data_IF_631384384133
#
_entry.id   IF_631384384133
#
_cell.length_a   1.000
_cell.length_b   1.000
_cell.length_c   1.000
_cell.angle_alpha   90.00
_cell.angle_beta   90.00
_cell.angle_gamma   90.00
#
_symmetry.space_group_name_H-M   'P 1'
#
loop_
_entity.id
_entity.type
_entity.pdbx_description
1 polymer ?
#
# COMPACT_ATOMS: atom_id res chain seq x y z
N UNK A 1 -74.53 -29.22 23.33
CA UNK A 1 -73.27 -29.73 23.10
C UNK A 1 -72.76 -28.31 22.19
N UNK A 2 -72.33 -27.76 22.02
CA UNK A 2 -71.62 -27.18 20.93
C UNK A 2 -69.66 -27.59 21.03
N UNK A 3 -69.44 -28.13 19.67
CA UNK A 3 -67.86 -28.09 19.67
C UNK A 3 -67.20 -27.01 18.75
N UNK A 4 -66.53 -26.41 19.57
CA UNK A 4 -65.66 -25.31 18.70
C UNK A 4 -64.69 -25.72 18.13
N UNK A 5 -64.39 -25.34 17.04
CA UNK A 5 -62.97 -25.82 16.15
C UNK A 5 -62.03 -24.70 15.95
N UNK A 6 -60.84 -24.99 17.01
CA UNK A 6 -59.73 -24.01 16.99
C UNK A 6 -58.92 -24.12 15.55
N UNK A 7 -58.85 -23.31 15.07
CA UNK A 7 -58.49 -23.48 13.58
C UNK A 7 -56.88 -22.91 13.86
N UNK A 8 -55.69 -23.67 14.06
CA UNK A 8 -54.23 -22.89 13.87
C UNK A 8 -53.94 -22.02 12.88
N UNK A 9 -53.98 -21.14 12.42
CA UNK A 9 -53.17 -20.48 12.02
C UNK A 9 -51.43 -21.20 11.67
N UNK A 10 -51.43 -21.43 10.61
CA UNK A 10 -49.59 -21.81 10.58
C UNK A 10 -49.50 -19.95 9.90
N UNK A 11 -48.18 -19.39 10.46
CA UNK A 11 -47.68 -18.32 10.35
C UNK A 11 -46.21 -19.34 9.38
N UNK A 12 -46.28 -19.24 8.39
CA UNK A 12 -45.26 -19.36 7.35
C UNK A 12 -44.39 -18.22 7.26
N UNK A 13 -43.00 -17.99 8.26
CA UNK A 13 -42.39 -16.93 7.84
C UNK A 13 -41.97 -17.76 6.80
N UNK A 14 -41.78 -16.54 5.63
CA UNK A 14 -40.93 -16.78 4.48
C UNK A 14 -39.49 -15.98 4.79
N UNK A 15 -38.87 -16.77 4.83
CA UNK A 15 -37.70 -16.41 5.38
C UNK A 15 -37.10 -16.28 3.59
N UNK A 16 -37.12 -14.77 3.58
CA UNK A 16 -36.58 -14.37 1.93
C UNK A 16 -35.58 -14.32 2.19
N UNK A 17 -34.35 -15.06 1.39
CA UNK A 17 -33.10 -15.11 1.45
C UNK A 17 -32.69 -14.09 1.08
N UNK A 18 -32.22 -13.38 1.66
CA UNK A 18 -31.58 -11.77 1.21
C UNK A 18 -30.59 -12.26 -0.19
N UNK A 19 -30.61 -11.91 -1.14
CA UNK A 19 -29.44 -11.69 -2.28
C UNK A 19 -28.63 -10.49 -1.47
N UNK A 20 -27.39 -11.42 -1.23
CA UNK A 20 -26.52 -10.91 -0.84
C UNK A 20 -25.73 -9.39 -1.42
N UNK A 21 -26.16 -8.61 -0.50
CA UNK A 21 -25.88 -6.79 -1.34
C UNK A 21 -24.14 -7.25 -1.53
N UNK A 22 -24.28 -6.65 -2.60
CA UNK A 22 -22.74 -6.18 -3.25
C UNK A 22 -21.98 -5.60 -2.16
N UNK A 23 -20.95 -5.89 -1.66
CA UNK A 23 -20.10 -4.83 -0.80
C UNK A 23 -20.03 -3.98 -1.18
N UNK A 24 -19.46 -2.55 -0.46
CA UNK A 24 -18.62 -1.82 -1.41
C UNK A 24 -16.95 -1.35 -0.60
N UNK A 25 -16.51 -0.88 -1.48
CA UNK A 25 -14.94 -0.92 -1.47
C UNK A 25 -14.70 0.28 -1.10
N UNK A 26 -13.85 0.92 -0.30
CA UNK A 26 -13.13 1.98 0.25
C UNK A 26 -11.79 1.30 0.07
N UNK A 27 -10.32 2.23 -0.27
CA UNK A 27 -9.44 1.81 -0.94
C UNK A 27 -8.45 2.88 -0.25
N UNK A 28 -7.50 3.05 0.52
CA UNK A 28 -7.23 4.35 1.67
C UNK A 28 -5.75 4.14 1.03
N UNK A 29 -5.18 4.81 0.06
CA UNK A 29 -3.66 4.57 -0.39
C UNK A 29 -2.85 5.32 -0.17
N UNK A 30 -1.93 5.44 0.45
CA UNK A 30 -0.72 6.30 0.49
C UNK A 30 0.47 6.29 -0.01
N UNK A 31 1.83 7.34 -0.32
CA UNK A 31 2.97 7.23 -0.70
C UNK A 31 3.74 7.14 -0.04
N UNK A 32 4.63 5.95 -0.53
CA UNK A 32 6.07 6.40 0.15
C UNK A 32 5.96 6.40 2.06
N UNK A 33 4.42 5.32 2.84
CA UNK A 33 4.44 4.77 4.21
C UNK A 33 5.14 3.71 4.58
N UNK A 34 5.76 4.02 5.46
CA UNK A 34 6.58 2.65 5.98
C UNK A 34 5.58 2.03 6.95
N UNK A 35 5.84 0.64 6.95
CA UNK A 35 4.47 -0.11 7.90
C UNK A 35 5.47 0.35 9.37
N UNK A 36 6.29 0.46 9.58
CA UNK A 36 6.82 0.59 10.76
C UNK A 36 6.17 1.80 11.26
N UNK A 37 5.79 2.65 11.16
CA UNK A 37 4.89 4.16 11.60
C UNK A 37 3.95 3.75 12.48
N UNK A 38 3.45 2.59 11.91
CA UNK A 38 2.07 2.15 12.22
C UNK A 38 1.71 1.31 13.56
N UNK A 39 1.00 1.45 14.47
CA UNK A 39 0.74 1.35 15.64
C UNK A 39 0.37 -0.40 15.81
N UNK A 40 -0.06 -0.63 14.92
CA UNK A 40 -1.00 -1.94 14.97
C UNK A 40 0.39 -3.11 14.10
N UNK A 41 1.27 -2.79 13.39
CA UNK A 41 2.45 -3.41 12.90
C UNK A 41 3.56 -3.82 14.74
N UNK A 42 3.38 -2.29 15.34
CA UNK A 42 4.83 -2.64 16.07
C UNK A 42 4.50 -3.57 17.27
N UNK A 43 3.37 -3.67 17.46
CA UNK A 43 2.26 -4.60 18.28
C UNK A 43 2.88 -6.45 17.93
N UNK A 44 2.97 -5.98 16.61
CA UNK A 44 3.61 -7.60 16.05
C UNK A 44 4.79 -7.58 16.04
N UNK A 45 5.55 -6.56 15.81
CA UNK A 45 6.85 -6.99 15.55
C UNK A 45 7.84 -6.60 16.99
N UNK A 46 8.87 -7.95 17.08
CA UNK A 46 9.87 -7.55 18.16
C UNK A 46 10.44 -5.52 17.91
N UNK A 47 10.84 -5.74 19.58
CA UNK A 47 11.30 -4.42 19.65
C UNK A 47 12.26 -3.50 18.83
N UNK A 48 13.37 -4.40 18.57
CA UNK A 48 13.94 -3.61 17.69
C UNK A 48 13.78 -3.64 15.56
N UNK A 49 12.60 -4.29 15.31
CA UNK A 49 12.14 -4.28 14.38
C UNK A 49 11.49 -3.11 14.32
N UNK A 50 11.04 -2.96 15.30
CA UNK A 50 9.05 -1.87 15.27
C UNK A 50 10.22 -0.58 15.46
N UNK A 51 10.92 -0.60 16.35
CA UNK A 51 11.48 0.93 16.73
C UNK A 51 12.88 0.98 16.34
N UNK A 52 13.17 1.09 14.64
CA UNK A 52 14.38 0.55 14.49
C UNK A 52 15.06 2.60 14.30
N UNK A 53 14.06 3.39 14.84
CA UNK A 53 15.25 4.84 15.72
C UNK A 53 14.96 5.52 16.81
N UNK A 54 14.65 4.00 17.19
CA UNK A 54 14.87 4.16 18.99
C UNK A 54 13.38 3.91 19.67
N UNK A 55 13.50 3.33 21.05
CA UNK A 55 12.43 3.02 21.48
C UNK A 55 11.32 4.49 22.00
N UNK A 56 9.88 3.68 21.54
CA UNK A 56 9.06 4.42 21.42
C UNK A 56 8.59 5.80 20.48
N UNK A 57 9.54 5.20 19.41
CA UNK A 57 9.52 6.39 18.38
C UNK A 57 8.74 5.62 16.87
N UNK A 58 7.19 6.00 17.28
CA UNK A 58 6.11 6.00 16.32
C UNK A 58 5.02 6.88 16.21
N UNK A 59 4.25 6.82 15.65
CA UNK A 59 3.30 7.95 14.96
C UNK A 59 1.96 7.44 15.93
N UNK A 60 1.08 7.97 16.19
CA UNK A 60 -0.34 7.47 16.48
C UNK A 60 -1.55 7.24 15.42
N UNK A 61 -1.47 6.45 15.84
CA UNK A 61 -2.40 5.19 14.24
C UNK A 61 -3.74 4.63 14.74
N UNK A 62 -4.54 5.02 15.58
CA UNK A 62 -5.31 4.38 16.42
C UNK A 62 -6.75 4.11 15.80
N UNK A 63 -7.06 4.96 14.16
CA UNK A 63 -7.68 4.58 13.41
C UNK A 63 -7.40 3.60 12.55
N UNK A 64 -6.26 3.92 11.62
CA UNK A 64 -5.87 2.30 11.32
C UNK A 64 -5.98 1.13 12.23
N UNK A 65 -5.22 1.32 13.24
CA UNK A 65 -5.73 -0.17 14.52
C UNK A 65 -6.58 -0.85 14.43
N UNK A 66 -7.76 0.51 14.20
CA UNK A 66 -9.53 -0.22 14.13
C UNK A 66 -9.82 -0.77 12.86
N UNK A 67 -9.13 -0.67 11.78
CA UNK A 67 -9.16 -1.47 10.81
C UNK A 67 -8.54 -2.84 11.01
N UNK A 68 -7.17 -2.86 10.95
CA UNK A 68 -6.65 -3.76 11.72
C UNK A 68 -6.99 -4.83 12.40
N UNK A 69 -7.45 -4.34 14.09
CA UNK A 69 -8.33 -4.79 14.66
C UNK A 69 -9.59 -5.41 14.58
N UNK A 70 -10.54 -4.90 13.59
CA UNK A 70 -11.82 -5.05 13.22
C UNK A 70 -12.33 -5.79 12.21
N UNK A 71 -10.33 -6.64 11.44
CA UNK A 71 -10.28 -7.45 10.49
C UNK A 71 -8.80 -8.06 10.11
N UNK A 72 -8.15 -7.97 9.58
CA UNK A 72 -7.04 -8.61 9.21
C UNK A 72 -5.30 -7.61 8.85
N UNK A 73 -4.45 -8.04 9.30
CA UNK A 73 -3.27 -7.21 9.18
C UNK A 73 -2.04 -8.36 8.80
N UNK A 74 -1.65 -8.15 6.95
CA UNK A 74 -0.83 -8.66 6.58
C UNK A 74 0.76 -8.41 7.07
N UNK A 75 1.07 -9.19 7.33
CA UNK A 75 2.50 -9.06 8.10
C UNK A 75 3.84 -8.79 6.99
N UNK A 76 3.49 -9.52 5.85
CA UNK A 76 4.11 -10.14 4.56
C UNK A 76 3.82 -9.32 3.63
N UNK A 77 3.70 -8.17 3.05
CA UNK A 77 2.73 -7.73 2.18
C UNK A 77 3.73 -6.96 1.24
N UNK A 78 4.23 -6.97 0.03
CA UNK A 78 5.00 -6.29 -0.53
C UNK A 78 4.80 -5.47 -2.33
N UNK A 79 5.40 -4.41 -2.37
CA UNK A 79 5.17 -3.95 -4.12
C UNK A 79 5.83 -4.92 -5.03
N UNK A 80 5.71 -4.91 -5.81
CA UNK A 80 6.02 -5.36 -6.98
C UNK A 80 7.20 -4.57 -7.77
N UNK A 81 7.12 -3.21 -7.59
CA UNK A 81 8.01 -2.61 -7.86
C UNK A 81 8.64 -1.39 -6.61
N UNK A 82 9.73 -1.22 -5.80
CA UNK A 82 9.59 -0.48 -4.99
C UNK A 82 9.47 1.12 -5.68
N UNK A 83 8.66 1.51 -6.57
CA UNK A 83 8.68 3.04 -7.46
C UNK A 83 7.54 3.06 -7.46
N UNK A 84 6.92 4.35 -7.56
CA UNK A 84 5.02 4.78 -7.23
C UNK A 84 4.59 4.44 -8.56
N UNK A 85 5.32 4.95 -9.70
CA UNK A 85 3.89 4.73 -11.07
C UNK A 85 4.35 2.98 -11.46
N UNK A 86 5.38 2.01 -11.03
CA UNK A 86 5.06 0.94 -11.39
C UNK A 86 4.38 -0.07 -10.63
N UNK A 87 4.75 0.61 -9.45
CA UNK A 87 3.59 -0.11 -8.05
C UNK A 87 2.15 -0.20 -8.55
N UNK A 88 1.84 1.46 -8.37
CA UNK A 88 0.42 1.73 -8.47
C UNK A 88 -0.83 1.12 -9.49
N UNK A 89 0.43 0.32 -10.54
CA UNK A 89 -0.20 0.44 -11.96
C UNK A 89 -0.13 -1.24 -11.90
N UNK A 90 0.43 -1.53 -11.13
CA UNK A 90 0.81 -3.40 -10.55
C UNK A 90 -0.54 -3.31 -9.63
N UNK A 91 -0.84 -2.57 -9.11
CA UNK A 91 -1.67 -2.53 -7.74
C UNK A 91 -3.40 -2.63 -8.59
N UNK A 92 -3.58 -1.86 -9.34
CA UNK A 92 -4.82 -1.43 -10.26
C UNK A 92 -5.14 -2.60 -11.27
N UNK A 93 -4.04 -3.30 -12.13
CA UNK A 93 -4.48 -4.16 -12.85
C UNK A 93 -4.08 -5.30 -12.30
N UNK A 94 -3.63 -5.90 -11.83
CA UNK A 94 -2.81 -7.75 -10.98
C UNK A 94 -1.89 -7.92 -11.77
N UNK A 95 -1.20 -6.82 -12.75
CA UNK A 95 0.26 -7.31 -13.69
C UNK A 95 1.15 -6.88 -13.00
N UNK A 96 2.28 -7.20 -13.38
CA UNK A 96 3.30 -7.23 -13.12
C UNK A 96 3.93 -5.57 -13.95
N UNK A 97 4.62 -4.84 -13.39
CA UNK A 97 4.57 -3.56 -14.32
C UNK A 97 5.42 -3.57 -15.47
N UNK A 98 6.43 -4.75 -16.06
CA UNK A 98 6.33 -4.73 -17.36
C UNK A 98 5.57 -4.71 -18.67
N UNK A 99 4.04 -5.50 -18.10
CA UNK A 99 2.67 -5.28 -18.48
C UNK A 99 1.51 -4.72 -18.33
N UNK A 100 2.31 -3.55 -17.87
CA UNK A 100 1.28 -2.44 -17.66
C UNK A 100 1.56 -1.07 -18.54
N UNK A 101 2.50 -1.05 -19.22
CA UNK A 101 3.07 0.12 -20.08
C UNK A 101 3.70 0.91 -18.94
N UNK A 102 3.68 1.25 -17.72
CA UNK A 102 4.36 1.82 -16.83
C UNK A 102 5.33 1.09 -15.69
N UNK A 103 6.45 0.50 -16.02
CA UNK A 103 7.53 0.22 -15.58
C UNK A 103 8.12 1.03 -14.70
N UNK A 104 8.47 2.84 -14.91
CA UNK A 104 9.15 3.45 -14.62
C UNK A 104 8.00 4.94 -14.31
N UNK A 105 8.92 6.04 -13.59
CA UNK A 105 7.76 6.55 -13.15
C UNK A 105 7.96 7.48 -14.33
N UNK A 106 6.76 8.45 -14.92
CA UNK A 106 6.67 9.12 -15.94
C UNK A 106 6.12 8.71 -17.32
N UNK A 107 5.70 7.18 -17.03
CA UNK A 107 5.10 6.31 -17.69
C UNK A 107 3.48 6.36 -17.57
N UNK A 108 2.79 5.91 -18.61
CA UNK A 108 1.50 5.58 -18.68
C UNK A 108 0.57 4.29 -18.93
N UNK A 109 0.22 4.04 -17.84
CA UNK A 109 -0.86 2.89 -17.57
C UNK A 109 -1.81 2.57 -19.39
N UNK A 110 -1.23 1.22 -19.83
CA UNK A 110 -2.11 0.79 -21.31
C UNK A 110 -3.92 0.91 -20.73
N UNK A 111 -3.96 1.98 -22.08
CA UNK A 111 -5.45 2.01 -22.15
C UNK A 111 -6.40 0.43 -22.46
N UNK A 112 -5.87 -0.52 -22.87
CA UNK A 112 -6.12 -1.91 -23.19
C UNK A 112 -6.30 -2.87 -22.04
N UNK A 113 -5.92 -2.42 -21.11
CA UNK A 113 -5.51 -3.44 -20.07
C UNK A 113 -6.67 -3.58 -18.96
N UNK A 114 -7.65 -4.53 -18.50
CA UNK A 114 -8.47 -4.17 -17.82
C UNK A 114 -8.04 -3.79 -16.47
N UNK A 115 -8.83 -2.91 -15.44
CA UNK A 115 -8.26 -2.73 -14.03
C UNK A 115 -9.51 -3.01 -13.34
N UNK A 116 -9.04 -3.25 -12.26
CA UNK A 116 -9.74 -3.25 -10.77
C UNK A 116 -11.45 -1.92 -11.24
N UNK A 117 -10.80 -1.17 -11.54
CA UNK A 117 -12.35 -0.15 -11.38
C UNK A 117 -12.56 -0.24 -12.93
N UNK A 118 -12.14 -0.95 -13.88
CA UNK A 118 -13.23 -1.26 -15.48
C UNK A 118 -14.26 -2.73 -14.94
N UNK A 119 -13.14 -3.57 -14.48
CA UNK A 119 -14.01 -4.72 -13.97
C UNK A 119 -15.01 -4.63 -13.28
N UNK A 120 -15.13 -3.53 -11.96
CA UNK A 120 -16.02 -3.07 -11.08
C UNK A 120 -16.94 -2.34 -11.56
N UNK A 121 -16.78 -1.33 -12.43
CA UNK A 121 -17.80 -0.40 -13.24
C UNK A 121 -18.61 -1.60 -14.09
N UNK A 122 -18.28 -2.31 -14.95
CA UNK A 122 -18.93 -3.02 -16.12
C UNK A 122 -19.90 -4.42 -15.21
N UNK A 123 -19.45 -4.44 -13.73
CA UNK A 123 -20.47 -4.97 -12.59
C UNK A 123 -21.40 -4.22 -12.14
N UNK A 124 -21.48 -2.61 -12.42
CA UNK A 124 -22.57 -2.33 -11.73
C UNK A 124 -21.91 -1.86 -10.36
N UNK A 125 -21.01 -1.16 -10.17
CA UNK A 125 -20.41 -0.42 -8.92
C UNK A 125 -20.14 0.72 -9.99
N UNK A 126 -20.18 1.87 -8.87
CA UNK A 126 -19.62 3.33 -8.75
C UNK A 126 -18.54 3.35 -8.87
N UNK A 127 -17.69 3.83 -9.56
CA UNK A 127 -16.10 3.54 -9.29
C UNK A 127 -15.40 5.04 -9.52
N UNK A 128 -14.91 5.74 -8.21
CA UNK A 128 -14.49 6.97 -8.03
C UNK A 128 -12.84 6.86 -7.90
N UNK A 129 -12.28 7.60 -8.26
CA UNK A 129 -10.91 7.80 -7.57
C UNK A 129 -10.61 9.56 -7.57
N UNK A 130 -9.94 9.25 -6.61
CA UNK A 130 -9.63 10.99 -5.42
C UNK A 130 -8.19 10.54 -5.35
N UNK A 131 -7.51 12.38 -5.43
CA UNK A 131 -6.12 12.35 -5.17
C UNK A 131 -4.97 11.99 -5.86
N UNK A 132 -3.93 11.88 -5.79
CA UNK A 132 -2.47 11.08 -6.71
C UNK A 132 -2.58 9.72 -7.68
N UNK A 133 -2.55 10.25 -8.55
CA UNK A 133 -2.61 8.97 -10.02
C UNK A 133 -1.37 8.27 -10.46
N UNK A 134 -0.51 9.30 -10.67
CA UNK A 134 0.80 9.13 -11.23
C UNK A 134 1.05 7.94 -12.10
N UNK A 135 0.37 7.74 -12.82
CA UNK A 135 -0.02 6.64 -14.50
C UNK A 135 -0.64 7.56 -15.88
N UNK A 136 -0.28 8.73 -16.14
CA UNK A 136 -0.59 9.70 -16.97
C UNK A 136 0.40 10.57 -17.32
N UNK A 137 1.75 9.81 -16.93
CA UNK A 137 2.86 10.57 -17.64
C UNK A 137 3.49 11.83 -16.63
N UNK A 138 4.63 12.92 -16.57
CA UNK A 138 5.05 13.74 -16.06
C UNK A 138 4.97 15.07 -16.65
N UNK A 139 3.93 15.06 -17.71
CA UNK A 139 3.87 16.45 -18.64
C UNK A 139 2.93 17.13 -18.25
N UNK A 140 2.04 17.03 -17.37
CA UNK A 140 1.16 17.99 -16.47
C UNK A 140 0.94 17.86 -15.56
N UNK A 141 2.25 17.58 -14.49
CA UNK A 141 2.11 18.03 -12.74
C UNK A 141 0.92 18.90 -12.64
N UNK A 142 0.28 18.12 -11.19
CA UNK A 142 -0.72 18.93 -10.55
C UNK A 142 -1.65 19.03 -11.42
N UNK A 143 -2.44 18.82 -12.41
CA UNK A 143 -3.38 18.64 -13.27
C UNK A 143 -4.28 18.02 -12.56
N UNK A 144 -5.44 18.45 -12.77
CA UNK A 144 -7.07 17.68 -12.20
C UNK A 144 -7.56 17.26 -13.66
N UNK A 145 -8.75 15.92 -13.45
CA UNK A 145 -9.51 15.46 -14.59
C UNK A 145 -8.71 14.95 -15.52
N UNK A 146 -7.87 13.91 -15.55
CA UNK A 146 -7.25 13.53 -16.67
C UNK A 146 -8.43 12.51 -17.28
N UNK A 147 -8.00 13.26 -18.41
CA UNK A 147 -8.49 12.60 -19.93
C UNK A 147 -8.57 10.95 -19.70
N UNK A 148 -7.51 10.10 -19.68
CA UNK A 148 -7.79 8.63 -19.25
C UNK A 148 -7.96 8.15 -17.80
N UNK A 149 -8.93 7.25 -17.83
CA UNK A 149 -9.73 7.41 -16.44
C UNK A 149 -9.55 5.85 -15.78
N UNK A 150 -8.78 4.76 -17.11
CA UNK A 150 -8.22 3.42 -16.30
C UNK A 150 -9.46 3.06 -15.35
N UNK A 151 -10.72 3.60 -16.13
CA UNK A 151 -12.02 2.57 -15.85
C UNK A 151 -12.46 3.27 -14.60
N UNK A 152 -12.18 4.40 -13.86
CA UNK A 152 -12.91 4.72 -12.96
C UNK A 152 -13.88 5.95 -13.57
N UNK A 153 -15.31 5.94 -12.99
CA UNK A 153 -16.10 6.49 -13.68
C UNK A 153 -16.05 8.16 -13.24
N UNK A 154 -15.77 8.56 -11.73
CA UNK A 154 -15.54 9.71 -11.40
C UNK A 154 -14.19 9.79 -11.21
N UNK A 155 -13.48 10.71 -11.74
CA UNK A 155 -12.36 11.43 -11.60
C UNK A 155 -11.46 12.74 -11.81
N UNK A 156 -13.58 13.39 -10.88
CA UNK A 156 -12.75 15.42 -11.06
C UNK A 156 -11.51 15.23 -9.83
N UNK A 157 -11.68 14.62 -8.81
CA UNK A 157 -10.09 15.00 -8.57
C UNK A 157 -9.15 14.23 -8.17
N UNK A 158 -8.85 13.13 -9.69
CA UNK A 158 -7.83 12.38 -9.44
C UNK A 158 -7.10 13.60 -10.24
N UNK A 159 -5.85 13.64 -9.44
CA UNK A 159 -4.57 14.29 -9.91
C UNK A 159 -3.49 13.58 -10.54
N UNK A 160 -3.03 14.41 -11.55
CA UNK A 160 -2.05 13.46 -12.41
C UNK A 160 -0.71 12.85 -11.37
N UNK A 161 0.18 13.97 -10.61
CA UNK A 161 0.92 13.31 -9.76
C UNK A 161 1.57 14.96 -9.06
N UNK A 162 2.45 14.03 -8.41
CA UNK A 162 3.26 15.45 -7.59
C UNK A 162 3.06 15.53 -5.90
N UNK A 163 3.45 16.36 -5.34
CA UNK A 163 3.93 16.36 -3.70
C UNK A 163 3.66 18.17 -3.30
N UNK A 164 2.56 18.25 -3.67
CA UNK A 164 2.28 19.49 -3.13
C UNK A 164 1.35 20.15 -2.28
N UNK A 165 1.76 19.93 -0.99
CA UNK A 165 0.98 20.02 0.35
C UNK A 165 -0.11 20.70 0.12
N UNK A 166 -0.04 21.82 -0.10
CA UNK A 166 -1.27 22.89 -0.10
C UNK A 166 -2.16 23.22 -1.48
N UNK A 167 -3.41 22.97 -1.88
CA UNK A 167 -4.22 23.65 -2.76
C UNK A 167 -4.96 24.58 -2.81
N UNK A 168 -5.12 25.73 -3.57
CA UNK A 168 -5.92 26.47 -3.51
C UNK A 168 -7.30 26.67 -4.44
N UNK A 169 -8.29 26.93 -3.63
CA UNK A 169 -9.51 26.92 -4.08
C UNK A 169 -9.45 28.31 -4.48
N UNK A 170 -9.90 28.60 -5.94
CA UNK A 170 -10.31 29.81 -6.38
C UNK A 170 -11.70 29.65 -7.54
N UNK A 171 -12.69 30.21 -7.38
CA UNK A 171 -13.70 30.24 -8.18
C UNK A 171 -14.17 28.74 -8.63
N UNK A 172 -14.19 27.80 -7.76
CA UNK A 172 -14.27 26.64 -7.67
C UNK A 172 -13.08 25.97 -8.92
N UNK A 173 -12.19 26.49 -9.25
CA UNK A 173 -11.11 25.89 -9.95
C UNK A 173 -10.12 25.12 -8.83
N UNK A 174 -9.56 23.87 -8.66
CA UNK A 174 -8.58 23.39 -7.89
C UNK A 174 -7.18 23.59 -8.70
N UNK A 175 -6.22 24.54 -7.87
CA UNK A 175 -4.84 24.83 -8.11
C UNK A 175 -4.05 24.79 -7.09
N UNK A 176 -2.72 23.77 -7.53
CA UNK A 176 -1.76 23.16 -6.85
C UNK A 176 -0.76 24.30 -6.61
N UNK A 177 -0.06 24.62 -5.64
CA UNK A 177 1.03 25.81 -5.28
C UNK A 177 2.30 25.07 -5.15
N UNK A 178 2.59 23.99 -5.90
CA UNK A 178 4.34 23.35 -5.79
C UNK A 178 4.47 23.05 -4.51
N UNK A 179 5.98 22.36 -4.53
CA UNK A 179 6.56 21.68 -3.49
C UNK A 179 7.16 22.89 -2.18
N UNK A 180 6.92 24.05 -2.43
CA UNK A 180 7.68 25.01 -1.39
C UNK A 180 6.70 25.47 -0.02
N UNK A 181 6.68 24.46 1.02
CA UNK A 181 5.74 25.08 2.15
C UNK A 181 5.91 26.29 2.56
N UNK A 182 6.89 27.16 2.15
CA UNK A 182 6.87 29.13 2.04
C UNK A 182 6.40 29.58 1.61
N UNK A 183 5.75 28.90 0.26
CA UNK A 183 5.03 29.70 -0.85
C UNK A 183 3.88 29.90 0.00
N UNK A 184 3.45 28.50 1.19
CA UNK A 184 2.26 28.83 1.54
C UNK A 184 1.72 29.71 2.58
N UNK A 185 2.68 30.34 3.20
CA UNK A 185 3.20 31.25 3.89
C UNK A 185 2.60 32.75 3.77
N UNK A 186 2.85 33.15 2.36
CA UNK A 186 2.73 34.48 1.38
C UNK A 186 1.16 34.39 0.78
N UNK A 187 0.29 33.17 0.86
CA UNK A 187 -0.86 32.86 -0.50
C UNK A 187 -2.20 33.29 1.20
N UNK A 188 -3.11 33.68 0.74
CA UNK A 188 -4.44 34.12 1.43
C UNK A 188 -4.76 32.77 2.09
N UNK A 189 -4.78 32.76 3.00
CA UNK A 189 -4.88 31.47 3.99
C UNK A 189 -6.67 31.22 3.80
N UNK A 190 -7.35 31.79 3.51
CA UNK A 190 -9.13 31.64 3.48
C UNK A 190 -9.17 30.62 2.18
N UNK A 191 -8.40 30.94 1.14
CA UNK A 191 -8.18 29.85 0.05
C UNK A 191 -7.54 28.96 0.07
N UNK A 192 -6.95 28.55 1.09
CA UNK A 192 -5.79 27.19 1.28
C UNK A 192 -6.24 25.87 2.05
N UNK A 193 -6.25 24.61 1.40
CA UNK A 193 -6.53 23.74 2.54
C UNK A 193 -5.27 22.99 1.88
N UNK A 194 -5.28 21.55 3.07
CA UNK A 194 -4.09 20.60 2.77
C UNK A 194 -4.83 19.70 2.19
N UNK A 195 -3.50 19.24 1.27
CA UNK A 195 -4.45 17.97 0.27
C UNK A 195 -5.20 16.77 0.70
N UNK A 196 -4.04 16.17 1.87
CA UNK A 196 -4.87 15.34 2.63
C UNK A 196 -5.86 15.51 3.40
N UNK A 197 -6.25 16.83 3.75
CA UNK A 197 -7.61 17.25 4.14
C UNK A 197 -8.95 17.38 3.33
N UNK A 198 -8.47 17.87 2.02
CA UNK A 198 -9.46 18.28 1.22
C UNK A 198 -9.62 16.45 -0.24
N UNK A 199 -8.64 15.32 -0.05
CA UNK A 199 -8.98 14.38 -0.67
C UNK A 199 -9.74 13.68 0.42
N UNK A 200 -9.64 13.78 1.68
CA UNK A 200 -10.52 13.27 2.69
C UNK A 200 -12.43 13.21 2.29
N UNK A 201 -12.43 14.69 2.46
CA UNK A 201 -13.32 15.69 2.40
C UNK A 201 -14.07 15.39 1.03
N UNK A 202 -13.37 15.39 -0.54
CA UNK A 202 -13.56 14.91 -1.32
C UNK A 202 -14.34 13.06 -1.54
N UNK A 203 -13.32 12.54 -0.78
CA UNK A 203 -14.29 10.99 -0.75
C UNK A 203 -15.30 10.85 0.12
N UNK A 204 -15.63 11.53 1.13
CA UNK A 204 -16.90 11.40 1.98
C UNK A 204 -17.84 12.18 1.38
N UNK A 205 -17.85 13.43 0.75
CA UNK A 205 -19.19 13.62 -0.55
C UNK A 205 -18.91 12.66 -1.43
N UNK A 206 -18.41 12.03 -2.35
CA UNK A 206 -18.34 10.78 -3.38
C UNK A 206 -19.31 9.83 -2.43
N UNK A 207 -18.47 9.56 -1.34
CA UNK A 207 -19.25 8.46 -0.70
C UNK A 207 -21.04 8.61 -0.25
N UNK A 208 -21.41 9.35 0.36
CA UNK A 208 -22.26 10.43 0.13
C UNK A 208 -23.27 10.66 -0.83
N UNK A 209 -22.98 10.52 -1.92
CA UNK A 209 -23.54 10.49 -3.18
C UNK A 209 -23.81 9.28 -3.79
N UNK A 210 -22.95 8.46 -3.35
CA UNK A 210 -22.89 7.07 -3.54
C UNK A 210 -23.49 6.00 -2.50
N UNK A 211 -24.03 5.94 -1.69
CA UNK A 211 -24.44 5.55 -0.50
C UNK A 211 -25.57 4.48 -0.74
N UNK A 212 -26.47 4.82 -1.58
CA UNK A 212 -27.80 4.35 -1.85
C UNK A 212 -27.34 2.99 -3.10
N UNK A 213 -25.89 3.14 -3.07
CA UNK A 213 -25.40 2.02 -4.65
C UNK A 213 -24.07 1.85 -4.37
N UNK A 214 -23.80 0.32 -4.75
CA UNK A 214 -22.38 -0.46 -4.91
C UNK A 214 -21.75 0.47 -4.94
N UNK A 215 -20.43 1.00 -4.52
CA UNK A 215 -19.48 1.96 -4.76
C UNK A 215 -17.76 1.40 -4.52
N UNK A 216 -17.36 1.49 -5.22
CA UNK A 216 -15.97 1.54 -4.92
C UNK A 216 -15.27 2.90 -5.31
N UNK A 217 -14.48 3.21 -4.09
CA UNK A 217 -13.80 4.74 -3.94
C UNK A 217 -12.28 4.47 -3.42
N UNK A 218 -11.57 4.75 -4.54
CA UNK A 218 -10.26 4.82 -3.94
C UNK A 218 -9.78 6.29 -4.10
N UNK A 219 -9.00 6.82 -2.39
CA UNK A 219 -8.78 7.59 -2.09
C UNK A 219 -6.85 7.33 -1.81
N UNK A 220 -6.18 8.39 -2.77
CA UNK A 220 -4.78 8.16 -2.82
C UNK A 220 -3.93 9.60 -2.56
N UNK A 221 -3.98 9.29 -1.06
CA UNK A 221 -2.96 10.73 -0.07
C UNK A 221 -1.64 10.54 -0.44
N UNK A 222 -0.94 11.67 -1.13
CA UNK A 222 0.27 12.08 -1.50
C UNK A 222 1.29 12.01 -0.01
N UNK A 223 1.18 12.29 0.97
CA UNK A 223 1.50 11.95 2.36
C UNK A 223 1.43 10.37 2.50
N UNK A 224 2.95 9.72 2.79
CA UNK A 224 4.08 10.93 3.91
C UNK A 224 4.72 10.77 2.73
N UNK A 225 4.94 11.15 1.55
CA UNK A 225 5.74 11.26 0.99
C UNK A 225 6.57 12.86 0.68
N UNK A 226 7.98 12.71 0.18
CA UNK A 226 8.71 14.09 1.11
C UNK A 226 7.98 14.85 -0.17
N UNK A 227 7.80 16.41 0.37
CA UNK A 227 8.67 17.20 1.42
C UNK A 227 7.64 16.62 2.61
N UNK A 228 9.04 16.38 3.86
CA UNK A 228 8.51 15.96 4.81
C UNK A 228 8.44 17.44 5.77
N UNK A 229 7.11 17.29 5.44
CA UNK A 229 6.17 18.83 6.11
C UNK A 229 4.56 18.51 6.70
N UNK A 230 4.69 17.99 7.97
CA UNK A 230 2.82 18.25 8.49
C UNK A 230 2.52 19.16 8.82
N UNK A 231 1.35 19.45 8.61
CA UNK A 231 -0.01 20.68 8.49
C UNK A 231 -0.08 21.11 10.36
N UNK A 232 0.20 22.26 10.56
CA UNK A 232 -0.32 22.52 11.45
C UNK A 232 -1.63 21.60 12.12
N UNK A 233 -1.64 21.57 13.34
CA UNK A 233 -1.48 21.03 14.76
C UNK A 233 0.06 20.06 14.72
N UNK A 234 -0.11 19.19 13.82
CA UNK A 234 0.63 17.71 13.47
C UNK A 234 2.18 17.93 13.74
N UNK A 235 2.56 19.25 12.93
CA UNK A 235 4.18 19.76 12.57
C UNK A 235 4.83 20.20 13.78
N UNK A 236 4.13 20.03 15.25
CA UNK A 236 4.46 20.06 16.74
C UNK A 236 4.33 18.69 17.31
N UNK A 237 3.81 17.90 17.00
CA UNK A 237 3.19 17.20 17.76
C UNK A 237 4.54 15.79 18.27
N UNK A 238 5.67 15.62 17.53
CA UNK A 238 6.34 14.87 17.84
C UNK A 238 8.00 15.71 17.83
N UNK A 239 7.73 17.32 18.19
CA UNK A 239 9.07 17.73 18.58
C UNK A 239 9.71 17.39 19.40
N UNK A 240 9.37 16.91 20.56
CA UNK A 240 9.79 16.60 21.82
C UNK A 240 10.51 15.10 21.61
N UNK A 241 10.20 14.15 20.72
CA UNK A 241 10.91 13.04 20.40
C UNK A 241 12.96 13.35 20.03
N UNK A 242 13.30 12.25 20.27
CA UNK A 242 14.73 12.18 20.12
C UNK A 242 15.06 10.94 19.11
N UNK A 243 14.57 10.98 18.07
CA UNK A 243 14.80 9.54 17.22
C UNK A 243 16.68 9.44 16.92
N UNK A 244 17.01 8.15 17.02
CA UNK A 244 17.93 7.78 17.18
C UNK A 244 18.21 6.94 15.30
N UNK A 245 19.87 7.31 15.11
CA UNK A 245 20.22 6.42 13.97
C UNK A 245 20.01 5.34 13.82
N UNK A 246 19.52 4.48 13.15
CA UNK A 246 19.21 3.10 12.50
C UNK A 246 20.36 2.71 12.63
N UNK A 247 20.70 1.24 13.31
CA UNK A 247 21.34 0.16 13.26
C UNK A 247 22.13 0.08 12.06
N UNK A 248 21.97 -0.09 10.86
CA UNK A 248 21.39 -0.48 9.76
C UNK A 248 22.76 0.66 9.18
N UNK A 249 22.29 1.33 9.43
CA UNK A 249 23.16 3.19 8.52
C UNK A 249 24.56 3.02 9.56
N UNK A 250 24.60 2.86 10.63
CA UNK A 250 25.84 2.18 10.89
C UNK A 250 26.93 1.44 10.21
N UNK A 251 26.66 0.42 10.15
CA UNK A 251 26.93 -0.83 9.39
C UNK A 251 27.47 -0.10 7.67
N UNK A 252 26.18 0.16 7.54
CA UNK A 252 26.28 0.61 6.20
C UNK A 252 27.49 1.47 5.55
N UNK A 253 28.00 2.28 6.35
CA UNK A 253 28.88 3.22 6.60
C UNK A 253 30.12 2.55 6.84
N UNK A 254 30.25 2.02 7.95
CA UNK A 254 31.41 1.27 8.23
C UNK A 254 31.97 -0.17 7.14
N UNK A 255 31.27 -0.50 6.65
CA UNK A 255 31.44 -1.80 5.94
C UNK A 255 30.80 -1.87 4.48
N UNK A 256 30.28 -0.43 4.00
CA UNK A 256 30.06 0.23 2.46
C UNK A 256 28.39 -0.84 2.30
N UNK A 257 28.06 -0.60 1.05
CA UNK A 257 26.74 -0.99 0.62
C UNK A 257 26.64 -1.71 -0.83
N UNK A 258 25.87 -2.94 -1.14
CA UNK A 258 25.83 -3.29 -2.36
C UNK A 258 25.37 -2.17 -3.51
N UNK A 259 25.73 -2.51 -4.71
CA UNK A 259 26.41 -1.05 -5.75
C UNK A 259 24.67 -1.02 -6.16
N UNK A 260 23.31 -1.59 -6.12
CA UNK A 260 22.03 -1.04 -5.95
C UNK A 260 21.90 -0.61 -5.23
N UNK A 261 22.39 -0.60 -4.11
CA UNK A 261 21.78 0.49 -2.52
C UNK A 261 23.05 1.73 -2.64
N UNK A 262 24.25 1.64 -3.44
CA UNK A 262 25.33 2.29 -2.97
C UNK A 262 24.94 3.44 -3.89
N UNK A 263 25.78 4.59 -3.40
CA UNK A 263 25.60 6.13 -3.93
C UNK A 263 24.60 6.59 -5.05
N UNK A 264 24.00 7.82 -4.73
CA UNK A 264 23.17 8.40 -5.15
C UNK A 264 22.62 9.83 -4.08
N UNK A 265 21.43 10.56 -5.10
CA UNK A 265 20.59 11.10 -4.39
C UNK A 265 20.12 10.94 -2.97
N UNK A 266 19.94 9.63 -3.02
CA UNK A 266 19.09 9.31 -1.78
C UNK A 266 20.16 8.85 -0.75
N UNK A 267 21.55 9.01 -0.24
CA UNK A 267 22.47 8.53 -0.05
C UNK A 267 22.76 9.18 0.98
N UNK A 268 22.82 8.85 2.21
CA UNK A 268 23.09 10.39 3.63
C UNK A 268 24.75 9.56 4.82
N UNK A 269 24.96 10.22 4.73
CA UNK A 269 26.21 10.31 5.83
C UNK A 269 26.02 10.52 6.90
N UNK A 270 24.82 11.36 6.79
CA UNK A 270 24.61 11.84 9.03
C UNK A 270 23.33 11.55 8.58
N UNK A 271 22.92 11.34 10.13
CA UNK A 271 21.31 11.34 10.23
C UNK A 271 20.65 12.70 11.25
N UNK A 272 19.84 13.40 10.46
CA UNK A 272 18.66 14.15 10.51
C UNK A 272 17.53 13.80 11.05
N UNK A 273 17.03 14.05 12.57
CA UNK A 273 15.68 13.65 12.63
C UNK A 273 14.56 14.27 12.78
N UNK A 274 14.81 15.81 12.30
CA UNK A 274 13.91 16.65 11.77
C UNK A 274 12.77 16.50 10.72
N UNK A 275 13.29 15.37 9.75
CA UNK A 275 12.56 14.86 8.65
C UNK A 275 11.55 13.85 8.98
N UNK A 276 12.07 13.18 10.41
CA UNK A 276 11.27 11.99 10.96
C UNK A 276 10.34 12.41 11.64
N UNK A 277 10.14 13.36 12.22
CA UNK A 277 9.42 14.07 13.34
C UNK A 277 7.99 14.71 12.37
N UNK A 278 8.64 15.19 11.29
CA UNK A 278 7.37 16.00 10.26
C UNK A 278 6.78 14.58 9.61
N UNK A 279 7.56 13.35 9.36
CA UNK A 279 6.91 12.31 8.89
C UNK A 279 5.92 11.40 9.93
N UNK A 280 5.99 11.15 11.31
CA UNK A 280 4.85 10.90 11.82
C UNK A 280 3.98 11.70 12.40
N UNK A 281 4.17 13.17 12.02
CA UNK A 281 3.18 14.15 12.15
C UNK A 281 2.48 14.06 10.76
N UNK A 282 3.01 13.57 9.47
CA UNK A 282 1.92 13.23 8.87
C UNK A 282 1.24 11.98 8.65
N UNK A 283 1.65 11.34 9.22
CA UNK A 283 1.66 10.00 9.31
C UNK A 283 -0.16 9.95 10.26
N UNK A 284 0.41 10.91 11.61
CA UNK A 284 -0.95 11.11 12.52
C UNK A 284 -1.99 11.92 11.99
N UNK A 285 -1.47 12.87 10.39
CA UNK A 285 -2.99 13.56 10.33
C UNK A 285 -3.57 12.51 9.16
N UNK A 286 -2.76 11.42 8.41
CA UNK A 286 -3.60 10.59 8.01
C UNK A 286 -4.56 9.75 8.50
N UNK A 287 -4.23 9.38 9.81
CA UNK A 287 -4.83 8.55 11.06
C UNK A 287 -6.22 9.27 11.09
N UNK A 288 -6.29 10.93 11.26
CA UNK A 288 -7.22 10.72 12.18
C UNK A 288 -8.14 11.47 10.18
N UNK A 289 -7.52 11.25 9.14
CA UNK A 289 -8.77 11.88 8.23
C UNK A 289 -9.10 10.26 7.72
N UNK A 290 -8.69 9.11 8.01
CA UNK A 290 -9.11 7.25 8.19
C UNK A 290 -10.29 7.54 9.32
N UNK A 291 -10.15 8.44 10.70
CA UNK A 291 -10.96 8.05 11.45
C UNK A 291 -12.28 8.87 10.68
N UNK A 292 -12.10 10.20 9.61
CA UNK A 292 -12.99 11.06 9.50
C UNK A 292 -13.87 10.01 8.62
N UNK A 293 -12.95 9.06 7.07
CA UNK A 293 -13.70 8.51 6.86
C UNK A 293 -14.89 7.12 6.97
N UNK A 294 -13.79 6.72 7.83
CA UNK A 294 -14.70 5.19 8.60
C UNK A 294 -16.07 5.77 10.16
N UNK A 295 -16.33 6.84 10.15
CA UNK A 295 -16.75 7.66 10.69
C UNK A 295 -18.35 7.50 10.30
N UNK A 296 -18.13 8.31 8.83
CA UNK A 296 -18.92 8.46 7.41
C UNK A 296 -19.45 7.03 7.30
N UNK A 297 -18.57 5.81 7.15
CA UNK A 297 -19.35 4.78 6.92
C UNK A 297 -20.30 3.92 8.12
N UNK A 298 -19.67 4.55 9.01
CA UNK A 298 -20.45 3.92 10.77
C UNK A 298 -21.99 4.72 11.09
N UNK A 299 -21.97 6.05 10.77
CA UNK A 299 -23.04 7.29 10.66
C UNK A 299 -24.21 6.59 9.81
N UNK A 300 -24.00 5.84 8.41
CA UNK A 300 -24.69 6.05 7.34
C UNK A 300 -24.73 4.54 6.98
N UNK A 301 -24.50 3.36 8.43
CA UNK A 301 -24.81 2.13 8.40
C UNK A 301 -24.47 1.09 7.17
N UNK A 302 -23.31 1.83 6.73
CA UNK A 302 -22.54 1.09 5.69
C UNK A 302 -21.25 0.34 5.77
N UNK A 303 -20.61 0.34 7.27
CA UNK A 303 -19.17 -0.23 7.62
C UNK A 303 -19.37 -1.71 7.47
N UNK A 304 -20.71 -2.74 8.14
CA UNK A 304 -20.89 -3.91 7.87
C UNK A 304 -20.64 -4.28 6.31
N UNK A 305 -21.01 -3.56 5.60
CA UNK A 305 -20.79 -4.37 4.27
C UNK A 305 -19.94 -3.38 3.44
N UNK A 306 -18.76 -2.95 4.00
CA UNK A 306 -17.72 -2.52 3.22
C UNK A 306 -16.69 -2.74 3.68
N UNK A 307 -15.80 -2.95 2.28
CA UNK A 307 -14.65 -3.45 2.70
C UNK A 307 -13.89 -2.43 2.77
N UNK A 308 -12.45 -2.22 3.76
CA UNK A 308 -11.58 -1.13 3.88
C UNK A 308 -9.95 -1.26 4.01
N UNK A 309 -9.62 -0.56 2.98
CA UNK A 309 -8.20 -1.53 2.85
C UNK A 309 -7.39 0.18 3.01
N UNK A 310 -6.37 -0.29 3.97
CA UNK A 310 -5.22 0.56 3.70
C UNK A 310 -3.65 0.03 3.35
N UNK A 311 -3.02 0.56 2.71
CA UNK A 311 -2.03 0.26 2.53
C UNK A 311 -1.39 1.30 1.72
N UNK A 312 0.02 1.03 0.80
CA UNK A 312 1.05 2.12 0.30
C UNK A 312 1.47 1.37 -0.76
N UNK A 313 1.75 2.49 -1.87
CA UNK A 313 2.72 1.83 -3.19
C UNK A 313 4.32 1.47 -2.93
N UNK A 314 4.59 2.23 -2.02
CA UNK A 314 6.10 1.40 -1.36
C UNK A 314 6.16 1.85 -0.18
N UNK A 315 7.40 1.59 0.65
CA UNK A 315 7.79 2.33 1.92
C UNK A 315 9.15 3.33 1.73
N UNK A 316 9.41 3.71 2.95
CA UNK A 316 10.82 5.14 3.00
C UNK A 316 12.07 4.05 3.42
N UNK A 317 13.01 4.51 3.15
CA UNK A 317 14.16 4.35 3.72
C UNK A 317 14.64 4.94 5.46
N UNK A 318 14.17 6.13 5.45
CA UNK A 318 14.61 6.84 6.27
C UNK A 318 15.88 6.45 7.18
N UNK A 319 16.71 6.33 6.60
CA UNK A 319 17.76 6.15 6.94
C UNK A 319 18.56 4.71 7.28
N UNK A 320 17.56 3.63 7.38
CA UNK A 320 17.99 2.46 6.95
C UNK A 320 19.46 2.29 6.12
N UNK A 321 19.80 1.68 6.45
CA UNK A 321 21.15 1.39 5.27
C UNK A 321 21.81 2.63 4.77
N UNK A 322 21.84 3.92 5.29
CA UNK A 322 22.40 5.71 5.35
C UNK A 322 21.58 5.80 3.49
N UNK A 323 20.38 5.45 3.77
CA UNK A 323 19.47 6.02 2.48
C UNK A 323 18.11 6.55 3.11
N UNK A 324 17.61 7.41 2.43
CA UNK A 324 16.12 7.78 2.26
C UNK A 324 15.52 7.77 0.92
N UNK A 325 14.22 7.93 1.11
CA UNK A 325 13.55 7.08 -0.41
C UNK A 325 13.14 5.87 -0.64
N UNK A 326 13.42 5.36 -1.73
CA UNK A 326 12.89 4.10 -2.51
C UNK A 326 13.62 3.50 -3.13
N UNK A 327 13.49 2.44 -4.27
CA UNK A 327 14.27 2.15 -5.59
C UNK A 327 15.04 1.25 -5.25
N UNK A 328 15.26 0.11 -3.86
CA UNK A 328 16.37 -0.54 -3.50
C UNK A 328 15.33 -1.86 -3.24
N UNK A 329 15.58 -3.04 -3.10
CA UNK A 329 15.10 -4.11 -2.53
C UNK A 329 14.74 -4.57 -0.90
N UNK A 330 15.54 -3.65 0.12
CA UNK A 330 15.25 -3.85 1.83
C UNK A 330 14.18 -3.50 1.88
N UNK A 331 13.71 -4.59 3.03
CA UNK A 331 12.56 -4.33 3.23
C UNK A 331 11.58 -2.83 3.56
N UNK A 332 12.68 -1.99 4.35
CA UNK A 332 11.84 -0.44 4.25
C UNK A 332 11.42 0.30 3.33
N UNK A 333 12.15 -0.25 2.22
CA UNK A 333 11.67 0.52 0.81
C UNK A 333 10.03 -0.89 0.10
N UNK A 334 10.36 -2.14 -0.23
CA UNK A 334 9.59 -2.81 -0.97
C UNK A 334 8.49 -3.24 -0.08
N UNK A 335 8.45 -3.55 1.44
CA UNK A 335 7.65 -4.33 2.00
C UNK A 335 6.71 -2.81 3.01
N UNK A 336 5.44 -2.87 2.54
CA UNK A 336 4.45 -1.49 2.50
C UNK A 336 3.36 -2.56 3.54
N UNK A 337 2.76 -1.64 3.99
CA UNK A 337 1.82 -2.07 4.84
C UNK A 337 0.16 -2.43 4.41
N UNK A 338 0.08 -3.36 4.95
CA UNK A 338 -1.86 -3.68 4.18
C UNK A 338 -2.56 -4.24 5.52
N UNK A 339 -3.59 -3.67 5.64
CA UNK A 339 -4.47 -3.65 6.78
C UNK A 339 -6.00 -3.69 6.01
N UNK A 340 -6.86 -4.65 6.82
CA UNK A 340 -8.02 -4.65 5.73
C UNK A 340 -9.27 -5.08 6.35
N UNK A 341 -10.50 -4.48 6.50
CA UNK A 341 -11.46 -4.55 7.37
C UNK A 341 -12.68 -5.10 6.38
N UNK A 342 -13.41 -6.22 7.02
CA UNK A 342 -14.88 -6.71 6.06
C UNK A 342 -15.69 -7.13 7.12
N UNK A 343 -16.43 -6.56 8.22
CA UNK A 343 -16.99 -6.96 9.15
C UNK A 343 -17.70 -8.32 9.43
N UNK A 344 -18.50 -8.34 7.95
CA UNK A 344 -19.33 -9.14 7.71
C UNK A 344 -18.60 -10.56 7.77
N UNK A 345 -17.42 -10.71 6.89
CA UNK A 345 -16.91 -12.03 6.29
C UNK A 345 -15.60 -12.20 6.93
N UNK A 346 -14.51 -11.24 7.30
CA UNK A 346 -13.21 -11.11 7.53
C UNK A 346 -13.71 -11.08 9.35
N UNK A 347 -12.83 -12.64 9.74
CA UNK A 347 -12.62 -12.83 11.49
C UNK A 347 -11.63 -11.41 11.59
N UNK A 348 -12.16 -10.40 12.90
CA UNK A 348 -11.21 -9.52 13.84
C UNK A 348 -10.65 -10.03 14.28
N UNK A 349 -9.02 -9.04 14.18
CA UNK A 349 -7.95 -9.36 14.99
C UNK A 349 -7.00 -10.44 14.37
N UNK A 350 -7.16 -10.67 13.08
CA UNK A 350 -6.20 -11.61 12.18
C UNK A 350 -4.97 -11.23 11.52
N UNK A 351 -4.36 -12.21 11.93
CA UNK A 351 -2.80 -11.83 11.82
C UNK A 351 -2.21 -12.70 10.85
N UNK A 352 -2.02 -12.19 9.80
CA UNK A 352 -1.62 -12.81 8.40
C UNK A 352 0.07 -12.93 8.39
N UNK A 353 0.81 -14.27 7.90
CA UNK A 353 2.22 -14.16 7.55
C UNK A 353 2.51 -14.16 6.56
N UNK A 354 1.64 -15.33 5.99
CA UNK A 354 1.80 -15.17 4.43
C UNK A 354 2.50 -14.20 3.44
N UNK A 355 2.99 -14.06 2.42
CA UNK A 355 4.04 -13.26 1.75
C UNK A 355 3.27 -13.51 0.67
N UNK A 356 2.60 -12.13 0.30
CA UNK A 356 1.86 -11.35 -0.68
C UNK A 356 2.68 -10.23 -1.82
N UNK A 357 2.01 -9.85 -2.52
CA UNK A 357 2.48 -8.89 -3.88
C UNK A 357 1.38 -8.05 -4.30
N UNK A 358 2.00 -6.85 -4.43
CA UNK A 358 0.74 -5.85 -4.78
C UNK A 358 -0.45 -6.50 -6.18
N UNK A 359 0.59 -7.15 -7.03
CA UNK A 359 -0.04 -7.39 -7.93
C UNK A 359 -1.40 -8.85 -7.69
N UNK A 360 -1.50 -9.37 -6.74
CA UNK A 360 -2.46 -9.83 -6.11
C UNK A 360 -3.16 -9.03 -5.84
N UNK A 361 -3.89 -8.23 -5.42
CA UNK A 361 -4.47 -6.74 -4.82
C UNK A 361 -5.90 -7.18 -5.62
N UNK A 362 -5.91 -6.54 -7.39
CA UNK A 362 -7.14 -6.62 -7.98
C UNK A 362 -7.56 -8.45 -7.67
N UNK A 363 -7.31 -8.98 -8.17
CA UNK A 363 -7.65 -10.72 -8.39
C UNK A 363 -8.53 -10.62 -6.83
N UNK A 364 -7.52 -9.98 -5.69
CA UNK A 364 -7.88 -10.59 -4.39
C UNK A 364 -9.42 -9.70 -3.82
N UNK A 365 -8.85 -8.24 -4.29
CA UNK A 365 -10.85 -7.55 -3.86
C UNK A 365 -11.58 -8.34 -4.64
N UNK A 366 -11.62 -8.34 -5.80
CA UNK A 366 -12.71 -9.11 -6.56
C UNK A 366 -13.11 -10.18 -6.25
N UNK A 367 -12.39 -11.31 -6.08
CA UNK A 367 -12.90 -12.31 -4.84
C UNK A 367 -13.48 -12.46 -3.76
N UNK A 368 -13.05 -11.17 -2.32
CA UNK A 368 -13.60 -11.15 -1.49
C UNK A 368 -15.25 -10.51 -2.26
N UNK A 369 -15.22 -9.77 -3.10
CA UNK A 369 -16.52 -8.87 -3.23
C UNK A 369 -17.54 -9.85 -4.34
N UNK A 370 -17.13 -11.31 -4.08
CA UNK A 370 -17.31 -11.89 -5.45
C UNK A 370 -18.20 -11.27 -6.83
N UNK A 371 -16.87 -10.72 -7.32
CA UNK A 371 -17.25 -10.26 -8.46
C UNK A 371 -16.96 -11.73 -9.51
N UNK A 372 -17.04 -12.11 -10.58
CA UNK A 372 -16.66 -12.78 -11.70
C UNK A 372 -16.39 -12.32 -13.25
N UNK A 373 -15.01 -12.58 -13.85
CA UNK A 373 -14.60 -11.87 -14.62
C UNK A 373 -13.15 -12.77 -15.18
N UNK A 374 -13.62 -12.27 -16.91
CA UNK A 374 -12.23 -13.17 -17.31
C UNK A 374 -10.89 -12.69 -17.78
N UNK A 375 -10.48 -11.45 -16.64
CA UNK A 375 -9.61 -11.09 -16.94
C UNK A 375 -8.32 -11.84 -16.39
N UNK A 376 -7.23 -11.59 -17.30
CA UNK A 376 -5.92 -12.70 -16.89
C UNK A 376 -5.32 -11.57 -15.67
N UNK A 377 -4.39 -12.21 -14.71
CA UNK A 377 -3.97 -11.43 -13.69
C UNK A 377 -2.42 -12.42 -13.18
N UNK A 378 -0.99 -11.20 -13.19
CA UNK A 378 -0.03 -12.51 -12.67
C UNK A 378 -0.41 -12.58 -11.80
N UNK A 379 -0.95 -12.01 -10.56
CA UNK A 379 -1.14 -12.06 -9.02
C UNK A 379 -2.26 -13.03 -9.39
N UNK A 380 -2.60 -13.53 -7.87
CA UNK A 380 -3.16 -14.48 -7.37
C UNK A 380 -4.40 -13.73 -6.64
N UNK A 381 -5.27 -14.63 -6.64
CA UNK A 381 -6.89 -14.18 -5.41
C UNK A 381 -6.26 -15.07 -4.58
N UNK A 382 -6.22 -13.96 -3.54
CA UNK A 382 -5.61 -14.86 -2.03
C UNK A 382 -6.89 -14.32 -1.05
N UNK A 383 -8.80 -14.46 -1.34
CA UNK A 383 -9.43 -13.95 -0.72
C UNK A 383 -9.83 -14.52 0.21
N UNK A 384 -9.76 -16.10 0.29
CA UNK A 384 -9.87 -17.22 1.00
C UNK A 384 -9.51 -17.20 2.25
N UNK A 385 -7.66 -16.64 2.19
CA UNK A 385 -6.72 -16.82 3.14
C UNK A 385 -7.32 -15.64 4.37
N UNK A 386 -8.03 -14.57 3.50
CA UNK A 386 -8.92 -13.44 4.64
C UNK A 386 -10.17 -13.93 5.30
N UNK A 387 -10.86 -14.70 4.90
CA UNK A 387 -12.04 -15.28 5.13
C UNK A 387 -12.08 -16.65 6.19
N UNK A 388 -11.55 -17.14 5.66
CA UNK A 388 -10.59 -18.13 6.59
C UNK A 388 -10.64 -18.01 8.20
N UNK A 389 -11.54 -18.94 9.25
CA UNK A 389 -11.36 -19.03 10.58
C UNK A 389 -9.97 -19.48 10.91
N UNK A 390 -9.45 -20.04 10.04
CA UNK A 390 -8.20 -20.91 10.01
C UNK A 390 -6.99 -19.61 10.11
N UNK A 391 -5.65 -19.53 11.60
CA UNK A 391 -4.75 -18.81 11.58
C UNK A 391 -3.55 -19.16 11.21
N UNK A 392 -3.31 -20.28 10.93
CA UNK A 392 -2.22 -20.57 10.29
C UNK A 392 -2.21 -20.43 8.68
N UNK A 393 -1.75 -19.95 8.30
CA UNK A 393 -1.56 -19.47 6.75
C UNK A 393 -0.24 -20.13 6.76
N UNK A 394 -0.02 -20.52 5.64
CA UNK A 394 1.12 -21.04 5.08
C UNK A 394 2.87 -19.87 4.49
N UNK A 395 3.65 -19.82 5.51
CA UNK A 395 4.58 -19.09 5.18
C UNK A 395 5.44 -19.42 4.19
N UNK A 396 5.02 -20.58 3.19
CA UNK A 396 5.97 -20.89 2.17
C UNK A 396 5.64 -20.62 1.28
N UNK A 397 4.41 -19.40 0.93
CA UNK A 397 4.68 -18.84 -0.39
C UNK A 397 5.85 -18.05 -1.51
N UNK A 398 5.77 -18.16 -1.97
CA UNK A 398 6.95 -17.60 -3.42
C UNK A 398 6.31 -16.50 -3.94
N UNK A 399 6.89 -14.72 -3.47
CA UNK A 399 6.73 -14.35 -4.17
C UNK A 399 7.91 -13.22 -4.57
N UNK A 400 7.92 -12.69 -5.66
CA UNK A 400 9.23 -11.43 -5.86
C UNK A 400 8.64 -10.19 -6.61
N UNK A 401 9.60 -9.53 -6.47
CA UNK A 401 9.39 -8.16 -6.93
C UNK A 401 10.51 -7.42 -7.65
N UNK A 402 10.62 -6.64 -8.08
CA UNK A 402 11.80 -6.11 -9.55
C UNK A 402 12.13 -4.80 -9.03
N UNK A 403 13.28 -4.57 -9.64
CA UNK A 403 13.74 -2.45 -9.70
C UNK A 403 12.98 -2.53 -10.52
N UNK A 404 12.48 -0.90 -10.81
CA UNK A 404 11.97 -0.22 -12.33
C UNK A 404 13.01 0.01 -12.67
N UNK A 405 13.22 -1.03 -14.33
CA UNK A 405 13.37 -1.27 -15.32
C UNK A 405 14.60 -2.48 -15.13
N UNK A 406 14.60 -3.33 -13.78
CA UNK A 406 14.65 -4.27 -13.75
C UNK A 406 16.40 -5.28 -13.83
N UNK A 407 16.78 -4.13 -13.33
CA UNK A 407 18.49 -4.43 -13.04
C UNK A 407 18.72 -5.21 -11.83
N UNK A 408 17.35 -5.38 -10.91
CA UNK A 408 17.49 -6.15 -9.76
C UNK A 408 16.59 -6.97 -9.95
N UNK A 409 16.06 -8.10 -9.04
CA UNK A 409 14.95 -8.89 -8.69
C UNK A 409 15.27 -9.63 -7.54
N UNK A 410 13.95 -9.42 -6.90
CA UNK A 410 14.13 -9.76 -5.13
C UNK A 410 13.36 -11.11 -4.79
N UNK A 411 13.14 -12.08 -4.32
CA UNK A 411 12.11 -13.07 -4.28
C UNK A 411 12.16 -13.17 -2.66
N UNK A 412 11.28 -13.58 -2.30
CA UNK A 412 11.19 -13.59 -0.53
C UNK A 412 10.10 -15.26 -0.35
N UNK A 413 10.25 -15.99 0.11
CA UNK A 413 10.47 -17.54 0.88
C UNK A 413 9.96 -17.84 2.17
N UNK A 414 9.56 -17.95 2.71
CA UNK A 414 9.24 -18.38 4.38
C UNK A 414 10.05 -16.91 4.62
N UNK A 415 11.25 -17.15 5.31
CA UNK A 415 11.72 -16.22 5.62
C UNK A 415 13.01 -15.71 5.19
N UNK A 416 13.37 -16.07 4.30
CA UNK A 416 14.57 -15.70 3.42
C UNK A 416 14.39 -14.50 2.03
N UNK A 417 15.30 -13.86 1.88
CA UNK A 417 14.95 -12.80 0.72
C UNK A 417 16.25 -13.61 0.17
N UNK A 418 16.23 -13.53 -1.31
CA UNK A 418 17.26 -13.97 -2.04
C UNK A 418 17.29 -12.23 -3.09
N UNK A 419 18.03 -11.45 -3.79
CA UNK A 419 18.06 -10.61 -4.29
C UNK A 419 19.46 -10.93 -5.59
N UNK A 420 18.78 -10.93 -6.65
CA UNK A 420 19.97 -11.09 -7.97
C UNK A 420 19.75 -9.79 -8.77
N UNK A 421 20.69 -9.56 -8.98
CA UNK A 421 21.31 -8.08 -9.64
C UNK A 421 22.14 -8.68 -11.20
N UNK A 422 22.11 -7.68 -12.07
CA UNK A 422 22.62 -8.02 -13.26
C UNK A 422 24.08 -7.55 -13.38
N UNK A 423 25.22 -7.63 -12.37
CA UNK A 423 26.52 -7.06 -11.91
C UNK A 423 26.75 -7.61 -11.17
N UNK A 424 26.33 -7.22 -9.45
CA UNK A 424 26.71 -8.04 -8.39
C UNK A 424 26.38 -9.96 -7.87
N UNK A 425 26.91 -9.82 -7.27
CA UNK A 425 26.87 -11.51 -6.78
C UNK A 425 25.52 -11.87 -6.08
N UNK A 426 24.77 -12.34 -5.96
CA UNK A 426 23.70 -12.92 -5.26
C UNK A 426 23.62 -12.41 -4.08
N UNK A 427 22.48 -11.65 -3.53
CA UNK A 427 22.38 -11.80 -1.92
C UNK A 427 21.25 -12.47 -1.87
N UNK A 428 21.48 -13.47 0.00
CA UNK A 428 21.25 -13.63 0.46
C UNK A 428 20.55 -13.28 2.09
N UNK A 429 19.26 -12.98 2.42
CA UNK A 429 19.41 -12.47 3.57
C UNK A 429 18.08 -13.36 4.33
N UNK A 430 18.27 -13.73 5.56
CA UNK A 430 17.62 -14.30 6.52
C UNK A 430 16.81 -13.42 7.52
N UNK A 431 16.00 -13.01 7.01
CA UNK A 431 14.69 -11.67 7.78
C UNK A 431 14.58 -12.33 8.99
N UNK A 432 14.49 -13.71 9.61
CA UNK A 432 14.33 -14.03 11.25
C UNK A 432 15.72 -14.11 11.58
N UNK A 433 16.91 -14.09 11.46
CA UNK A 433 18.16 -13.83 12.30
C UNK A 433 18.52 -12.52 11.92
N UNK A 434 18.40 -12.03 10.91
CA UNK A 434 18.50 -10.71 10.11
C UNK A 434 17.72 -9.72 9.79
N UNK A 435 16.52 -9.23 10.61
CA UNK A 435 15.10 -8.56 9.65
C UNK A 435 16.14 -7.13 9.15
N UNK A 436 17.31 -7.02 9.87
CA UNK A 436 17.72 -5.71 8.97
C UNK A 436 18.52 -5.62 7.72
N UNK A 437 18.53 -6.74 7.56
CA UNK A 437 19.51 -7.46 6.32
C UNK A 437 20.97 -6.67 6.03
N UNK A 438 21.76 -7.18 7.48
CA UNK A 438 23.02 -6.30 7.49
C UNK A 438 24.18 -7.45 7.06
N UNK A 439 23.62 -9.04 6.56
CA UNK A 439 24.50 -10.11 6.81
C UNK A 439 24.77 -10.72 5.82
N UNK A 440 25.03 -10.50 3.90
CA UNK A 440 24.64 -11.66 3.22
C UNK A 440 25.51 -13.24 3.13
N UNK A 441 24.20 -14.20 3.50
CA UNK A 441 24.39 -15.42 3.54
C UNK A 441 24.65 -16.45 2.32
N UNK A 442 24.96 -15.73 1.27
CA UNK A 442 25.01 -16.16 -0.13
C UNK A 442 25.88 -17.40 -0.25
N UNK A 443 27.28 -17.14 0.35
CA UNK A 443 28.57 -18.07 0.75
C UNK A 443 28.26 -18.65 1.45
N UNK A 444 27.55 -18.86 2.72
CA UNK A 444 27.38 -19.79 3.26
C UNK A 444 26.75 -20.95 3.01
N UNK A 445 27.27 -22.20 3.38
CA UNK A 445 27.16 -23.44 3.24
C UNK A 445 25.52 -23.93 3.61
N UNK A 446 25.26 -23.24 4.65
CA UNK A 446 24.27 -23.46 5.30
C UNK A 446 23.18 -23.22 4.61
N UNK A 447 23.26 -22.08 3.81
CA UNK A 447 22.29 -21.62 3.47
C UNK A 447 22.14 -22.06 1.67
N UNK A 448 22.95 -22.81 1.14
CA UNK A 448 23.52 -23.13 -0.04
C UNK A 448 22.03 -23.92 -0.81
N UNK A 449 21.53 -25.06 -0.33
CA UNK A 449 19.97 -25.92 -0.68
C UNK A 449 18.92 -24.29 -0.56
N UNK A 450 18.94 -23.67 0.20
CA UNK A 450 17.75 -22.33 -0.12
C UNK A 450 18.16 -21.42 -1.02
N UNK A 451 19.20 -21.27 -1.48
CA UNK A 451 19.62 -19.90 -2.44
C UNK A 451 19.42 -20.31 -3.28
N UNK A 452 19.77 -21.80 -3.95
CA UNK A 452 19.49 -22.21 -5.27
C UNK A 452 18.20 -22.69 -5.61
N UNK A 453 17.20 -23.54 -4.83
CA UNK A 453 15.85 -23.61 -4.86
C UNK A 453 15.04 -21.85 -5.28
N UNK A 454 15.40 -20.65 -4.13
CA UNK A 454 14.84 -19.65 -4.51
C UNK A 454 15.34 -19.43 -5.72
N UNK A 455 16.44 -19.24 -6.27
CA UNK A 455 16.84 -18.65 -7.84
C UNK A 455 15.90 -19.64 -8.56
N UNK A 456 16.10 -20.86 -8.36
CA UNK A 456 15.34 -21.52 -10.28
C UNK A 456 14.12 -21.33 -9.62
N UNK A 457 13.48 -20.92 -8.72
CA UNK A 457 11.83 -20.40 -8.65
C UNK A 457 11.64 -19.30 -8.84
N UNK A 458 12.58 -17.81 -8.62
CA UNK A 458 12.61 -16.96 -9.65
C UNK A 458 12.72 -16.78 -11.13
N UNK A 459 13.82 -17.81 -11.59
CA UNK A 459 13.91 -18.08 -12.83
C UNK A 459 12.77 -18.32 -13.64
N UNK A 460 12.21 -19.61 -13.16
CA UNK A 460 10.95 -20.25 -13.68
C UNK A 460 9.49 -19.37 -13.71
N UNK A 461 9.22 -18.26 -12.59
CA UNK A 461 8.56 -17.35 -12.28
C UNK A 461 8.40 -16.32 -13.50
N UNK A 462 9.89 -16.13 -13.88
CA UNK A 462 10.25 -14.70 -14.79
C UNK A 462 9.70 -15.51 -16.13
N UNK A 463 10.36 -16.74 -16.16
CA UNK A 463 10.11 -17.36 -18.01
C UNK A 463 8.90 -17.15 -17.61
N UNK A 464 7.99 -17.74 -17.13
CA UNK A 464 6.27 -18.53 -16.84
C UNK A 464 5.72 -16.88 -17.50
N UNK A 465 5.82 -16.09 -17.24
CA UNK A 465 5.40 -14.61 -17.64
C UNK A 465 6.16 -13.73 -18.28
N UNK A 466 7.09 -14.24 -19.32
CA UNK A 466 7.73 -13.70 -20.13
C UNK A 466 8.99 -13.21 -20.13
N UNK A 467 9.05 -13.17 -18.78
CA UNK A 467 10.24 -11.96 -18.61
C UNK A 467 11.29 -12.38 -19.13
N UNK A 468 11.98 -11.87 -20.05
CA UNK A 468 13.07 -12.54 -20.61
C UNK A 468 14.85 -11.41 -19.65
N UNK A 469 14.94 -11.87 -18.21
CA UNK A 469 15.97 -10.92 -18.00
C UNK A 469 17.21 -12.11 -17.83
N UNK A 470 18.59 -11.45 -17.04
CA UNK A 470 19.50 -12.25 -16.96
C UNK A 470 20.28 -11.43 -15.87
N UNK A 471 20.38 -12.36 -14.97
CA UNK A 471 20.83 -11.72 -13.50
C UNK A 471 21.97 -12.44 -13.62
N UNK A 472 23.28 -12.14 -12.60
CA UNK A 472 24.51 -12.75 -12.10
C UNK A 472 23.76 -13.59 -10.97
N UNK A 473 23.74 -14.88 -11.18
CA UNK A 473 23.56 -15.95 -9.99
C UNK A 473 25.32 -16.26 -9.58
N UNK A 474 25.98 -15.95 -9.44
CA UNK A 474 27.37 -15.98 -9.17
C UNK A 474 27.79 -17.76 -8.99
N UNK A 475 27.72 -18.23 -7.80
CA UNK A 475 28.05 -19.45 -7.75
C UNK A 475 26.94 -20.83 -7.37
N UNK A 476 26.10 -20.09 -7.69
CA UNK A 476 24.25 -20.65 -7.49
C UNK A 476 24.16 -21.44 -8.04
#
# INVERSE_FOLDING_TARGET
MKRSLLTLGSCALSAAASASEKPNLLIIHTDEQSFRTLSCYQEHLPEDQAFVWGKGMNSKTPNIDKIANTGAICMSYYCSAPVSTPSRASMVSGLYPEFTGAPKNGDFIREDIPTLATILGENGYSTSYIGKWHLAGDDEKYAFGIEYKAGFQDNRYMMTGGHAPYLQIRDGEIIATGMNPNAYAKQPKEEMVHYTDFFTDKTIEVMERDKDKPFCVMVSIPDPHTPDYARPPYNKMYADLDPQEPASMKVALAEGRPSWASEGKNSRSEFDPEPLKQYFGMVTHIDDCVGRMLTFLEENNLLENTIVVFTSDHGDMFYEHGRMNKSVPYEAAARIPFVISYPSKIPAGKVITTNYVNTDFTPTMLGLMGVENDAEFHGEDTSADFVSSDINVDDSRFIFYRASGGWWASAVYDHYKLVLDKKEQPYLFDLKLDPHELTNRVDDPAYRDVAVKMRKQLEKRLADIDIKAKYNTGKL
#
